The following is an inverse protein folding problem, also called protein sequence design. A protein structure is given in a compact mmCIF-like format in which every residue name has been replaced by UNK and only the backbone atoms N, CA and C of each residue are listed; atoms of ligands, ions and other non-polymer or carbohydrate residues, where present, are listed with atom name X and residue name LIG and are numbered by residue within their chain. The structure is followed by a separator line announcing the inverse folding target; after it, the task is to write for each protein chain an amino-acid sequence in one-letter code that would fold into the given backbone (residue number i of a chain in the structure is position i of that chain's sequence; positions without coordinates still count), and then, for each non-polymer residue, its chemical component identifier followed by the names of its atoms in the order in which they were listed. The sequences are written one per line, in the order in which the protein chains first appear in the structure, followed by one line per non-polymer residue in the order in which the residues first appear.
data_IF_675397063649
#
_entry.id   IF_675397063649
#
_cell.length_a   1.000
_cell.length_b   1.000
_cell.length_c   1.000
_cell.angle_alpha   90.00
_cell.angle_beta   90.00
_cell.angle_gamma   90.00
#
_symmetry.space_group_name_H-M   'P 1'
#
loop_
_entity.id
_entity.type
_entity.pdbx_description
1 polymer ?
#
# COMPACT_ATOMS: atom_id res chain seq x y z
N UNK A 1 5.02 5.31 30.72
CA UNK A 1 4.01 5.76 31.44
C UNK A 1 2.78 5.94 30.93
N UNK A 2 1.74 6.15 31.40
CA UNK A 2 0.26 5.19 30.19
C UNK A 2 0.02 6.66 29.83
N UNK A 3 -0.69 6.76 28.79
CA UNK A 3 -1.39 8.16 28.18
C UNK A 3 -2.69 8.41 29.01
N UNK A 4 -2.99 8.00 30.01
CA UNK A 4 -3.97 8.19 31.00
C UNK A 4 -3.53 9.15 32.06
N UNK A 5 -2.38 8.57 32.44
CA UNK A 5 -1.18 9.78 33.30
C UNK A 5 -0.80 11.01 32.79
N UNK A 6 -0.72 11.48 31.25
CA UNK A 6 -0.22 11.88 30.48
C UNK A 6 -1.71 13.27 30.39
N UNK A 7 -2.82 12.58 29.99
CA UNK A 7 -4.26 13.31 30.29
C UNK A 7 -4.53 13.85 31.69
N UNK A 8 -4.45 12.95 32.62
CA UNK A 8 -4.87 13.59 33.94
C UNK A 8 -3.57 14.79 34.40
N UNK A 9 -1.76 15.13 33.58
CA UNK A 9 -1.35 15.93 33.57
C UNK A 9 -1.88 16.99 33.20
N UNK A 10 -2.60 16.80 31.96
CA UNK A 10 -3.18 17.94 30.70
C UNK A 10 -4.17 18.58 31.63
N UNK A 11 -5.01 18.09 32.16
CA UNK A 11 -6.23 18.51 32.91
C UNK A 11 -5.87 19.42 33.93
N UNK A 12 -4.51 19.64 34.65
CA UNK A 12 -4.09 19.76 35.87
C UNK A 12 -2.99 21.01 36.41
N UNK A 13 -2.97 21.52 34.79
CA UNK A 13 -2.18 22.74 34.68
C UNK A 13 -3.02 24.00 34.79
N UNK A 14 -2.87 24.51 35.26
CA UNK A 14 -3.09 26.10 35.73
C UNK A 14 -2.65 26.83 35.40
N UNK A 15 -3.00 28.16 34.77
CA UNK A 15 -1.90 28.99 33.58
C UNK A 15 -2.55 30.78 34.53
N UNK A 16 -3.50 30.44 34.83
CA UNK A 16 -3.96 31.95 35.08
C UNK A 16 -6.01 32.09 34.94
N UNK A 17 -6.42 33.07 34.50
CA UNK A 17 -7.71 33.40 35.20
C UNK A 17 -7.93 34.49 34.52
N UNK A 18 -9.14 33.97 33.20
CA UNK A 18 -9.92 34.80 32.62
C UNK A 18 -9.03 36.63 32.97
N UNK A 19 -9.54 37.71 32.35
CA UNK A 19 -9.70 38.97 33.16
C UNK A 19 -10.84 38.84 33.92
N UNK A 20 -11.94 38.70 33.31
CA UNK A 20 -12.98 39.04 34.18
C UNK A 20 -13.57 37.77 35.09
N UNK A 21 -12.41 36.73 35.74
CA UNK A 21 -12.12 35.72 36.63
C UNK A 21 -13.39 34.75 36.72
N UNK A 22 -13.83 34.52 35.11
CA UNK A 22 -14.79 33.70 34.78
C UNK A 22 -14.02 32.70 33.77
N UNK A 23 -13.09 31.63 35.05
CA UNK A 23 -12.55 30.59 34.04
C UNK A 23 -11.10 30.63 34.53
N UNK A 24 -10.42 29.54 34.10
CA UNK A 24 -9.09 29.32 33.95
C UNK A 24 -8.33 29.09 32.58
N UNK A 25 -6.87 30.09 32.59
CA UNK A 25 -6.44 29.44 31.38
C UNK A 25 -5.58 28.63 31.23
N UNK A 26 -5.48 27.66 30.64
CA UNK A 26 -4.28 26.90 30.55
C UNK A 26 -2.87 26.79 29.79
N UNK A 27 -1.95 27.03 29.82
CA UNK A 27 -1.00 27.06 28.82
C UNK A 27 -1.08 25.49 28.34
N UNK A 28 -1.51 24.96 27.12
CA UNK A 28 -1.33 24.05 26.61
C UNK A 28 -0.10 24.43 25.50
N UNK A 29 0.89 23.18 25.10
CA UNK A 29 1.67 23.07 23.85
C UNK A 29 0.95 23.24 22.82
N UNK A 30 0.70 23.86 21.84
CA UNK A 30 -0.29 23.82 20.65
C UNK A 30 0.49 23.12 19.81
N UNK A 31 1.50 22.39 19.66
CA UNK A 31 2.50 22.43 18.58
C UNK A 31 1.76 21.11 17.94
N UNK A 32 0.83 20.74 18.42
CA UNK A 32 0.22 19.93 17.58
C UNK A 32 -0.70 20.38 16.77
N UNK A 33 -1.35 21.31 16.91
CA UNK A 33 -1.90 22.53 15.90
C UNK A 33 -0.59 22.84 14.70
N UNK A 34 0.39 23.06 14.75
CA UNK A 34 1.62 23.29 13.77
C UNK A 34 1.19 22.28 12.62
N UNK A 35 0.97 21.01 12.66
CA UNK A 35 0.85 20.54 11.88
C UNK A 35 0.23 20.59 10.64
N UNK A 36 -1.24 21.23 11.30
CA UNK A 36 -2.01 21.66 10.62
C UNK A 36 -1.79 23.01 9.68
N UNK A 37 -1.34 23.93 10.72
CA UNK A 37 -1.28 25.35 10.29
C UNK A 37 0.03 25.14 9.19
N UNK A 38 1.17 24.26 9.44
CA UNK A 38 2.08 24.57 8.47
C UNK A 38 2.06 23.45 7.49
N UNK A 39 0.51 22.83 7.22
CA UNK A 39 0.14 22.05 6.02
C UNK A 39 0.40 22.61 4.98
N UNK A 40 -0.12 23.73 4.67
CA UNK A 40 0.19 24.48 3.80
C UNK A 40 1.30 25.16 2.92
N UNK A 41 2.51 25.58 4.01
CA UNK A 41 3.80 25.88 3.55
C UNK A 41 4.41 24.43 2.95
N UNK A 42 5.72 25.01 2.40
CA UNK A 42 6.00 23.65 1.57
C UNK A 42 7.39 24.38 0.63
N UNK A 43 8.23 23.69 0.62
CA UNK A 43 9.97 23.66 0.34
C UNK A 43 9.24 23.66 -1.84
N UNK A 44 9.12 22.45 -2.14
CA UNK A 44 8.94 21.61 -3.17
C UNK A 44 7.40 21.33 -3.81
N UNK A 45 7.30 21.17 -4.74
CA UNK A 45 6.16 20.70 -5.59
C UNK A 45 6.49 19.55 -6.29
N UNK A 46 6.36 18.15 -5.99
CA UNK A 46 6.79 16.87 -7.02
C UNK A 46 5.12 16.37 -7.42
N UNK A 47 5.71 16.10 -8.80
CA UNK A 47 4.37 15.47 -9.27
C UNK A 47 4.50 14.16 -8.95
N UNK A 48 3.54 13.15 -8.69
CA UNK A 48 3.31 12.24 -8.55
C UNK A 48 2.00 11.08 -8.80
N UNK A 49 2.33 9.57 -8.61
CA UNK A 49 0.82 9.05 -8.32
C UNK A 49 0.73 8.31 -7.01
N UNK A 50 0.11 7.65 -7.05
CA UNK A 50 0.09 7.12 -5.82
C UNK A 50 0.00 5.62 -6.25
N UNK A 51 0.70 4.78 -4.89
CA UNK A 51 0.79 3.20 -5.35
C UNK A 51 -0.25 2.40 -4.81
N UNK A 52 -1.39 2.45 -5.66
CA UNK A 52 -2.55 1.45 -5.56
C UNK A 52 -3.08 1.04 -6.76
N UNK A 53 -3.51 -0.27 -7.03
CA UNK A 53 -4.07 -0.68 -7.87
C UNK A 53 -5.56 -0.13 -8.42
N UNK A 54 -5.12 1.20 -9.18
CA UNK A 54 -6.17 1.67 -10.12
C UNK A 54 -5.99 2.24 -11.33
N UNK A 55 -7.43 1.87 -11.67
CA UNK A 55 -7.77 2.48 -13.30
C UNK A 55 -7.41 4.32 -13.54
N UNK A 56 -8.06 4.90 -12.57
CA UNK A 56 -7.93 6.11 -12.45
C UNK A 56 -6.98 6.98 -13.08
N UNK A 57 -5.40 6.23 -13.24
CA UNK A 57 -4.24 7.08 -13.72
C UNK A 57 -4.29 8.65 -13.00
N UNK A 58 -4.67 8.97 -11.68
CA UNK A 58 -4.21 9.92 -11.46
C UNK A 58 -2.78 10.62 -11.45
N UNK A 59 -2.89 12.09 -11.77
CA UNK A 59 -1.46 12.80 -11.34
C UNK A 59 -1.82 13.91 -10.40
N UNK A 60 -1.37 13.90 -9.30
CA UNK A 60 -0.55 14.34 -8.15
C UNK A 60 0.09 15.48 -8.18
N UNK A 61 0.06 17.07 -7.83
CA UNK A 61 0.77 17.71 -6.74
C UNK A 61 1.01 17.23 -5.44
N UNK A 62 1.94 16.72 -5.13
CA UNK A 62 2.54 16.15 -3.90
C UNK A 62 3.70 17.39 -2.95
N UNK A 63 2.78 18.37 -2.41
CA UNK A 63 3.50 19.05 -1.20
C UNK A 63 4.13 18.88 -0.73
N UNK A 64 5.93 18.92 -0.43
CA UNK A 64 6.79 18.81 0.37
C UNK A 64 7.53 19.45 0.88
N UNK A 65 8.14 19.80 2.77
CA UNK A 65 8.36 19.96 2.99
C UNK A 65 9.05 19.58 3.98
N UNK A 66 10.45 20.01 4.36
CA UNK A 66 11.62 18.99 5.19
C UNK A 66 12.02 17.96 4.78
N UNK A 67 11.33 17.49 3.40
CA UNK A 67 11.48 15.70 3.00
C UNK A 67 10.14 15.19 3.27
N UNK A 68 9.15 16.17 3.84
CA UNK A 68 7.79 15.37 4.58
C UNK A 68 6.74 15.53 3.49
N UNK A 69 6.03 14.94 2.93
CA UNK A 69 4.63 14.98 2.42
C UNK A 69 3.73 15.91 3.20
N UNK A 70 3.80 17.08 2.74
CA UNK A 70 2.26 17.85 4.31
C UNK A 70 0.72 17.48 3.22
N UNK A 71 0.81 17.54 2.11
CA UNK A 71 -0.39 17.74 1.22
C UNK A 71 -0.01 17.37 -0.46
N UNK A 72 -1.77 16.71 -0.65
CA UNK A 72 -1.35 16.47 -2.06
C UNK A 72 -2.62 17.04 -2.94
N UNK A 73 -2.70 17.51 -3.98
CA UNK A 73 -3.74 18.10 -5.17
C UNK A 73 -3.77 17.44 -6.63
N UNK A 74 -5.05 17.43 -6.86
CA UNK A 74 -5.30 17.40 -7.96
C UNK A 74 -4.11 17.73 -9.42
N UNK A 75 -3.42 16.97 -10.10
CA UNK A 75 -2.91 17.91 -11.39
C UNK A 75 -3.83 18.48 -11.90
N UNK A 76 -4.25 19.61 -12.51
CA UNK A 76 -4.87 20.33 -13.23
C UNK A 76 -4.44 21.04 -14.61
N UNK A 77 -2.84 21.13 -14.26
CA UNK A 77 -2.41 22.18 -15.71
C UNK A 77 -1.62 21.19 -16.47
N UNK A 78 -2.90 20.27 -17.13
CA UNK A 78 -2.42 19.39 -18.68
C UNK A 78 -2.29 20.31 -19.87
N UNK A 79 -1.51 20.27 -20.21
CA UNK A 79 -0.91 20.93 -21.73
C UNK A 79 -2.73 20.25 -22.28
N UNK A 80 -3.06 21.90 -22.98
CA UNK A 80 -4.34 21.18 -24.37
C UNK A 80 -3.85 20.66 -25.54
N UNK A 81 -4.52 19.24 -25.88
CA UNK A 81 -4.06 18.91 -26.50
C UNK A 81 -4.85 19.17 -28.23
N UNK A 82 -5.90 19.71 -28.01
CA UNK A 82 -6.73 19.82 -29.02
C UNK A 82 -7.51 21.59 -28.64
N UNK A 83 -7.23 22.61 -29.78
CA UNK A 83 -7.85 23.60 -29.66
C UNK A 83 -9.31 24.35 -29.46
N UNK A 84 -9.99 23.18 -30.55
CA UNK A 84 -11.64 23.01 -30.77
C UNK A 84 -11.81 22.18 -30.07
N UNK A 85 -11.64 21.69 -29.10
CA UNK A 85 -12.13 20.87 -27.94
C UNK A 85 -12.18 21.36 -26.41
N UNK A 86 -13.18 21.70 -25.82
CA UNK A 86 -12.86 21.94 -24.26
C UNK A 86 -11.54 20.83 -24.06
N UNK A 87 -10.45 21.13 -23.11
CA UNK A 87 -9.47 20.54 -22.21
C UNK A 87 -9.89 19.56 -21.28
N UNK A 88 -9.39 18.48 -21.33
CA UNK A 88 -9.74 17.91 -20.18
C UNK A 88 -9.44 18.08 -18.77
N UNK A 89 -10.74 18.03 -17.88
CA UNK A 89 -10.65 18.01 -16.31
C UNK A 89 -9.99 16.93 -15.79
N UNK A 90 -9.10 16.95 -15.36
CA UNK A 90 -8.75 15.31 -14.77
C UNK A 90 -9.33 15.55 -13.34
N UNK A 91 -10.06 14.71 -12.64
CA UNK A 91 -10.24 14.53 -11.24
C UNK A 91 -10.02 13.20 -10.45
N UNK A 92 -9.29 13.53 -9.78
CA UNK A 92 -8.75 12.60 -8.59
C UNK A 92 -10.14 11.97 -7.34
N UNK A 93 -9.58 11.15 -6.86
CA UNK A 93 -10.82 10.79 -5.74
C UNK A 93 -10.46 11.02 -4.56
N UNK A 94 -11.30 11.28 -3.42
CA UNK A 94 -11.46 11.61 -1.79
C UNK A 94 -9.63 10.32 -1.45
N UNK A 95 -9.74 9.20 -1.63
CA UNK A 95 -8.31 8.46 -1.38
C UNK A 95 -7.01 9.06 -1.57
N UNK A 96 -7.23 9.12 -2.92
CA UNK A 96 -5.68 9.66 -3.86
C UNK A 96 -5.73 11.33 -3.00
N UNK A 97 -6.75 11.82 -3.04
CA UNK A 97 -6.48 13.15 -2.16
C UNK A 97 -5.70 13.20 -0.71
N UNK A 98 -6.26 11.91 0.27
CA UNK A 98 -5.80 11.96 1.39
C UNK A 98 -4.88 10.75 1.42
N UNK A 99 -4.36 10.16 0.51
CA UNK A 99 -2.85 9.30 0.28
C UNK A 99 -1.37 9.63 1.58
N UNK A 100 -1.23 10.77 1.23
CA UNK A 100 0.01 10.81 2.50
C UNK A 100 -0.79 10.24 4.08
N UNK A 101 -1.84 10.27 4.47
CA UNK A 101 -2.09 9.62 5.68
C UNK A 101 -2.43 8.78 5.86
N UNK A 102 -2.04 7.41 4.60
CA UNK A 102 -1.72 6.45 5.01
C UNK A 102 -0.22 5.86 4.95
N UNK A 103 0.00 6.77 4.51
CA UNK A 103 1.99 6.88 4.51
C UNK A 103 2.87 7.40 5.99
N UNK A 104 2.03 7.87 6.69
CA UNK A 104 2.37 8.54 8.13
C UNK A 104 1.12 7.97 9.37
N UNK A 105 0.43 7.44 8.76
CA UNK A 105 -0.41 6.53 9.55
C UNK A 105 -0.02 5.72 10.91
N UNK A 106 -0.20 5.78 11.66
CA UNK A 106 0.17 4.96 12.89
C UNK A 106 -0.19 3.53 12.77
N UNK A 107 -0.98 3.37 12.38
CA UNK A 107 -1.44 2.21 11.31
C UNK A 107 -0.44 1.32 10.46
N UNK A 108 0.36 2.35 10.16
CA UNK A 108 1.52 1.56 8.83
C UNK A 108 2.37 0.48 9.13
N UNK A 109 2.02 -0.54 8.62
CA UNK A 109 3.05 -1.54 8.63
C UNK A 109 4.57 -1.31 8.85
N UNK A 110 5.20 -0.98 9.89
CA UNK A 110 6.91 -1.18 9.71
C UNK A 110 7.66 -1.89 8.89
N UNK A 111 7.58 -3.32 9.83
CA UNK A 111 8.31 -4.52 9.83
C UNK A 111 7.48 -5.53 9.32
N UNK A 112 7.97 -6.41 8.46
CA UNK A 112 7.42 -8.22 8.33
C UNK A 112 7.04 -8.30 9.17
N UNK A 113 5.83 -9.00 9.16
CA UNK A 113 4.61 -9.86 10.35
C UNK A 113 4.55 -11.45 9.35
N UNK A 114 5.03 -12.40 10.24
CA UNK A 114 4.28 -13.72 9.57
C UNK A 114 3.34 -14.23 10.58
N UNK A 115 2.50 -15.42 10.30
CA UNK A 115 1.68 -15.45 10.87
C UNK A 115 2.46 -16.97 12.22
N UNK A 116 2.16 -16.76 13.27
CA UNK A 116 2.67 -17.37 14.45
C UNK A 116 3.55 -18.59 14.19
N UNK A 117 1.70 -19.27 13.83
CA UNK A 117 2.60 -21.00 13.81
C UNK A 117 3.50 -21.08 12.80
N UNK A 118 3.75 -20.47 11.50
CA UNK A 118 4.69 -21.00 10.56
C UNK A 118 5.71 -20.43 10.86
N UNK A 119 5.76 -19.23 11.38
CA UNK A 119 7.54 -18.61 11.69
C UNK A 119 7.91 -19.51 13.10
N UNK A 120 6.88 -20.39 14.27
CA UNK A 120 7.50 -21.35 15.16
C UNK A 120 7.86 -22.48 14.13
N UNK A 121 7.38 -23.00 13.51
CA UNK A 121 7.82 -23.82 12.23
C UNK A 121 9.06 -23.54 11.85
N UNK A 122 8.81 -22.41 11.27
CA UNK A 122 10.42 -21.80 10.63
C UNK A 122 11.75 -21.84 11.66
N UNK A 123 11.34 -21.22 12.21
CA UNK A 123 12.49 -21.48 14.07
C UNK A 123 12.78 -22.55 14.02
N UNK A 124 11.99 -23.45 13.98
CA UNK A 124 12.46 -24.54 14.98
C UNK A 124 12.93 -25.49 13.76
N UNK A 125 12.81 -25.65 12.91
CA UNK A 125 13.31 -26.62 11.48
C UNK A 125 14.86 -25.31 11.18
N UNK A 126 14.88 -24.18 11.39
CA UNK A 126 16.05 -23.51 10.92
C UNK A 126 17.14 -23.35 11.86
N UNK A 127 17.01 -24.17 13.19
CA UNK A 127 18.29 -24.64 13.62
C UNK A 127 19.10 -25.76 13.63
N UNK A 128 18.77 -26.83 12.47
CA UNK A 128 19.08 -27.76 12.21
C UNK A 128 19.32 -28.25 10.57
N UNK A 129 18.02 -26.94 10.14
CA UNK A 129 18.03 -27.58 8.29
C UNK A 129 18.70 -26.25 7.88
N UNK A 130 18.75 -26.59 6.70
CA UNK A 130 19.45 -25.30 5.57
C UNK A 130 18.06 -24.47 4.89
N UNK A 131 17.88 -23.28 4.63
CA UNK A 131 16.65 -23.19 4.70
C UNK A 131 15.59 -24.06 3.35
N UNK A 132 16.31 -24.24 2.30
CA UNK A 132 15.06 -24.99 1.81
C UNK A 132 14.60 -26.00 1.89
N UNK A 133 14.98 -26.98 2.71
CA UNK A 133 15.23 -28.20 3.48
C UNK A 133 14.20 -27.43 4.64
N UNK A 134 14.29 -26.93 5.67
CA UNK A 134 13.55 -26.47 6.54
C UNK A 134 12.31 -26.16 6.25
N UNK A 135 12.01 -25.21 4.94
CA UNK A 135 10.88 -24.95 4.19
C UNK A 135 9.96 -26.46 3.73
N UNK A 136 10.99 -27.58 3.26
CA UNK A 136 10.33 -28.90 2.76
C UNK A 136 9.94 -29.21 3.73
N UNK A 137 10.73 -29.50 4.86
CA UNK A 137 10.12 -30.45 5.97
C UNK A 137 8.82 -30.10 6.77
N UNK A 138 8.31 -28.58 6.38
CA UNK A 138 7.36 -28.02 6.62
C UNK A 138 5.71 -28.15 5.80
N UNK A 139 6.50 -27.80 4.35
CA UNK A 139 5.58 -28.35 3.90
C UNK A 139 4.66 -29.74 2.74
N UNK A 140 6.02 -30.43 3.51
CA UNK A 140 5.82 -31.71 3.13
C UNK A 140 5.65 -32.52 3.92
N UNK A 141 5.03 -32.07 5.18
CA UNK A 141 4.47 -32.60 6.37
C UNK A 141 2.78 -32.57 6.82
N UNK A 142 2.18 -32.92 6.22
CA UNK A 142 0.90 -32.30 5.95
C UNK A 142 0.20 -31.79 7.31
N UNK A 143 0.70 -32.40 8.66
CA UNK A 143 0.35 -31.72 10.11
C UNK A 143 0.78 -30.46 10.20
N UNK A 144 2.02 -30.29 10.14
CA UNK A 144 2.70 -29.33 9.78
C UNK A 144 1.52 -28.12 9.01
N UNK A 145 1.49 -28.84 7.84
CA UNK A 145 1.23 -27.47 6.58
C UNK A 145 0.13 -27.02 6.97
N UNK A 146 -1.21 -28.10 7.33
CA UNK A 146 -2.42 -27.96 8.01
C UNK A 146 -2.33 -27.24 9.49
N UNK A 147 -1.49 -27.06 9.70
CA UNK A 147 -1.54 -26.61 11.71
C UNK A 147 -1.05 -24.70 11.08
N UNK A 148 -0.66 -24.40 10.02
CA UNK A 148 -0.31 -22.79 9.54
C UNK A 148 -1.36 -22.59 8.66
N UNK A 149 -1.91 -23.57 7.74
CA UNK A 149 -2.72 -23.32 6.54
C UNK A 149 -4.30 -23.13 7.43
N UNK A 150 -4.90 -23.73 8.54
CA UNK A 150 -6.02 -23.49 8.97
C UNK A 150 -5.66 -22.27 9.50
N UNK A 151 -4.78 -21.26 10.10
CA UNK A 151 -5.10 -19.67 10.53
C UNK A 151 -5.38 -18.79 9.54
N UNK A 152 -5.31 -19.06 8.50
CA UNK A 152 -5.31 -17.99 7.40
C UNK A 152 -7.57 -17.20 7.23
N UNK A 153 -6.87 -16.34 7.74
CA UNK A 153 -7.80 -15.33 7.75
C UNK A 153 -7.72 -15.15 9.71
N UNK A 154 -7.46 -15.76 10.39
CA UNK A 154 -8.06 -15.67 11.68
C UNK A 154 -6.70 -14.71 12.45
N UNK A 155 -5.65 -13.82 12.00
CA UNK A 155 -5.15 -13.39 12.62
C UNK A 155 -3.78 -13.85 13.02
N UNK A 156 -3.14 -13.50 13.85
CA UNK A 156 -2.29 -14.09 14.89
C UNK A 156 -1.38 -13.93 14.02
N UNK A 157 -1.04 -12.68 13.75
CA UNK A 157 0.51 -12.51 13.17
C UNK A 157 1.69 -11.82 14.44
N UNK A 158 2.95 -12.31 14.25
CA UNK A 158 3.88 -11.55 14.74
C UNK A 158 5.27 -11.00 13.82
N UNK A 159 5.49 -10.23 14.45
CA UNK A 159 6.93 -9.25 14.20
C UNK A 159 7.66 -10.24 13.75
N UNK A 160 8.45 -10.46 12.13
CA UNK A 160 10.00 -11.00 11.76
C UNK A 160 11.30 -9.66 11.43
N UNK A 161 11.86 -10.40 11.11
CA UNK A 161 12.89 -9.26 10.57
C UNK A 161 12.75 -9.45 8.82
N UNK A 162 13.32 -8.32 8.13
CA UNK A 162 13.15 -8.47 7.02
C UNK A 162 14.10 -9.50 6.02
N UNK A 163 15.33 -10.24 6.89
CA UNK A 163 16.09 -11.20 6.62
C UNK A 163 15.56 -12.32 6.87
N UNK A 164 15.02 -12.78 7.59
CA UNK A 164 13.99 -13.90 8.31
C UNK A 164 12.85 -13.94 7.18
N UNK A 165 12.47 -13.43 6.94
CA UNK A 165 11.05 -12.91 5.86
C UNK A 165 11.51 -13.33 4.17
N UNK A 166 12.23 -12.33 4.24
CA UNK A 166 13.36 -12.43 2.49
C UNK A 166 13.93 -14.18 2.82
N UNK A 167 14.53 -14.61 3.90
CA UNK A 167 14.74 -16.05 4.10
C UNK A 167 14.11 -16.73 3.55
N UNK A 168 13.04 -16.95 4.39
CA UNK A 168 11.88 -18.03 4.16
C UNK A 168 11.19 -18.38 2.94
N UNK A 169 10.74 -16.99 1.68
CA UNK A 169 10.42 -16.51 1.14
C UNK A 169 10.88 -16.72 -0.27
N UNK A 170 12.88 -16.87 -0.39
CA UNK A 170 13.61 -17.85 -0.92
C UNK A 170 13.56 -18.84 -0.94
N UNK A 171 13.52 -19.75 0.07
CA UNK A 171 13.15 -20.88 0.11
C UNK A 171 12.40 -21.76 -0.06
N UNK A 172 11.14 -20.85 0.17
CA UNK A 172 9.43 -21.42 -0.82
C UNK A 172 9.76 -21.68 -2.13
N UNK A 173 10.59 -20.54 -2.72
CA UNK A 173 10.77 -20.45 -3.83
C UNK A 173 11.39 -21.31 -4.88
N UNK A 174 13.03 -21.16 -4.27
CA UNK A 174 13.65 -22.60 -4.31
C UNK A 174 12.84 -23.81 -4.53
N UNK A 175 12.56 -24.00 -3.62
CA UNK A 175 12.01 -25.50 -3.04
C UNK A 175 10.94 -25.66 -4.43
N UNK A 176 9.91 -24.68 -4.76
CA UNK A 176 8.92 -24.79 -5.57
C UNK A 176 9.63 -25.03 -6.77
N UNK A 177 10.40 -24.09 -7.58
CA UNK A 177 11.18 -24.41 -8.47
C UNK A 177 11.92 -25.58 -8.88
N UNK A 178 12.81 -25.94 -8.01
CA UNK A 178 13.85 -27.45 -7.70
C UNK A 178 12.48 -28.76 -7.65
N UNK A 179 11.48 -28.77 -7.26
CA UNK A 179 10.14 -29.72 -7.20
C UNK A 179 9.08 -29.58 -8.28
N UNK A 180 8.58 -28.33 -8.95
CA UNK A 180 7.42 -28.40 -8.94
C UNK A 180 7.37 -27.74 -10.43
N UNK A 181 9.04 -27.20 -10.92
CA UNK A 181 9.21 -26.24 -11.87
C UNK A 181 8.81 -24.81 -11.49
N UNK A 182 9.50 -23.63 -12.39
CA UNK A 182 9.28 -22.63 -12.45
C UNK A 182 8.23 -21.44 -12.64
N UNK A 183 7.61 -22.50 -13.29
CA UNK A 183 6.39 -22.06 -13.91
C UNK A 183 4.99 -22.23 -12.85
N UNK A 184 5.22 -22.95 -11.71
CA UNK A 184 4.51 -22.76 -10.45
C UNK A 184 4.52 -21.84 -9.71
N UNK A 185 5.57 -20.51 -9.86
CA UNK A 185 5.83 -19.55 -9.04
C UNK A 185 4.93 -18.39 -10.08
N UNK A 186 3.76 -18.27 -9.24
CA UNK A 186 2.92 -17.04 -9.86
C UNK A 186 2.61 -15.62 -9.42
N UNK A 187 2.55 -15.01 -10.29
CA UNK A 187 2.63 -13.31 -9.61
C UNK A 187 1.89 -12.83 -10.37
N UNK A 188 1.05 -11.76 -10.36
CA UNK A 188 0.48 -10.39 -11.12
C UNK A 188 1.44 -9.22 -11.33
N UNK A 189 1.47 -8.62 -12.39
CA UNK A 189 2.33 -7.42 -12.44
C UNK A 189 1.27 -6.41 -11.90
N UNK A 190 1.64 -5.25 -11.26
CA UNK A 190 0.17 -4.49 -11.21
C UNK A 190 -0.12 -3.60 -12.41
N UNK A 191 -0.84 -2.46 -12.04
CA UNK A 191 -1.83 -1.42 -12.87
C UNK A 191 -0.26 -0.68 -13.57
N UNK A 192 -0.07 -0.74 -14.81
CA UNK A 192 0.92 0.42 -15.51
C UNK A 192 0.73 2.23 -14.80
N UNK A 193 -0.58 2.05 -14.49
CA UNK A 193 -0.68 3.31 -13.44
C UNK A 193 0.07 3.61 -12.61
N UNK A 194 0.96 2.90 -12.19
CA UNK A 194 1.49 3.14 -10.91
C UNK A 194 3.32 3.44 -11.27
N UNK A 195 3.82 3.54 -9.94
CA UNK A 195 5.28 3.81 -10.65
C UNK A 195 6.19 2.73 -11.53
N UNK A 196 6.94 3.36 -12.72
CA UNK A 196 7.53 2.14 -13.06
C UNK A 196 8.27 1.26 -11.98
N UNK A 197 8.85 1.63 -11.03
CA UNK A 197 9.48 0.67 -10.14
C UNK A 197 8.64 -0.39 -9.32
N UNK A 198 7.45 0.14 -9.27
CA UNK A 198 6.39 -1.22 -8.88
C UNK A 198 5.83 -1.99 -9.43
N UNK A 199 5.88 -1.72 -10.87
CA UNK A 199 5.26 -2.11 -12.06
C UNK A 199 6.70 -3.57 -12.79
N UNK A 200 7.60 -2.74 -12.43
CA UNK A 200 8.88 -3.91 -12.93
C UNK A 200 9.22 -4.59 -12.27
N UNK A 201 9.65 -4.10 -10.83
CA UNK A 201 9.80 -5.08 -10.02
C UNK A 201 9.71 -6.31 -9.75
N UNK A 202 8.11 -6.75 -9.73
CA UNK A 202 7.53 -7.87 -9.41
C UNK A 202 7.89 -8.87 -11.12
N UNK A 203 7.65 -8.00 -12.08
CA UNK A 203 7.23 -8.83 -13.26
C UNK A 203 9.23 -9.44 -13.72
N UNK A 204 9.78 -8.61 -13.29
CA UNK A 204 11.63 -8.70 -13.24
C UNK A 204 11.59 -10.00 -12.27
N UNK A 205 11.36 -9.76 -11.28
CA UNK A 205 11.49 -10.90 -10.09
C UNK A 205 11.07 -12.25 -10.99
N UNK A 206 9.57 -12.32 -11.50
CA UNK A 206 9.20 -13.93 -12.03
C UNK A 206 10.05 -14.16 -13.21
N UNK A 207 10.29 -12.91 -14.26
CA UNK A 207 11.39 -13.13 -15.24
C UNK A 207 12.63 -13.76 -14.71
N UNK A 208 13.18 -13.24 -13.94
CA UNK A 208 14.65 -13.96 -13.68
C UNK A 208 14.55 -15.01 -13.27
N UNK A 209 13.90 -15.60 -12.57
CA UNK A 209 13.13 -17.20 -12.26
C UNK A 209 12.51 -18.53 -13.16
N UNK A 210 12.28 -17.56 -13.89
CA UNK A 210 10.98 -17.96 -15.07
C UNK A 210 9.44 -18.35 -14.43
N UNK A 211 9.48 -17.69 -13.34
CA UNK A 211 7.78 -17.79 -13.10
C UNK A 211 6.74 -17.39 -14.08
N UNK A 212 5.62 -17.39 -13.81
CA UNK A 212 4.50 -17.18 -14.25
C UNK A 212 3.99 -15.78 -14.35
N UNK A 213 4.26 -14.62 -15.18
CA UNK A 213 3.72 -12.81 -14.69
C UNK A 213 2.36 -13.35 -15.15
N UNK A 214 1.33 -12.88 -14.36
CA UNK A 214 -0.02 -13.20 -15.01
C UNK A 214 -0.60 -11.14 -15.33
N UNK A 215 -0.78 -10.71 -16.09
CA UNK A 215 -1.56 -9.55 -15.97
C UNK A 215 -2.09 -9.26 -14.93
N UNK A 216 -2.53 -7.90 -14.43
CA UNK A 216 -3.79 -7.70 -13.77
C UNK A 216 -4.76 -7.38 -14.63
N UNK A 217 -4.55 -6.99 -15.91
CA UNK A 217 -5.94 -6.63 -16.65
C UNK A 217 -6.44 -8.33 -17.10
N UNK A 218 -5.35 -8.83 -17.19
CA UNK A 218 -6.43 -10.19 -17.38
C UNK A 218 -7.31 -10.97 -16.32
N UNK A 219 -7.16 -10.17 -15.17
CA UNK A 219 -8.12 -10.63 -13.98
C UNK A 219 -8.86 -9.74 -13.08
N UNK A 220 -8.38 -8.39 -13.83
CA UNK A 220 -9.66 -7.46 -12.93
C UNK A 220 -10.39 -7.24 -14.47
N UNK A 221 -11.36 -6.72 -13.97
CA UNK A 221 -12.96 -6.70 -14.91
C UNK A 221 -12.72 -5.20 -16.25
N UNK A 222 -11.10 -4.76 -16.40
CA UNK A 222 -10.85 -3.61 -17.22
C UNK A 222 -11.35 -4.30 -18.38
N UNK A 223 -10.82 -5.61 -18.89
CA UNK A 223 -10.38 -6.37 -19.80
C UNK A 223 -10.80 -7.61 -19.57
N UNK A 224 -12.09 -8.30 -19.42
CA UNK A 224 -12.31 -9.42 -18.94
C UNK A 224 -12.22 -10.24 -20.20
N UNK A 225 -12.21 -11.20 -20.62
CA UNK A 225 -13.23 -11.89 -21.30
C UNK A 225 -14.46 -12.19 -21.12
N UNK A 226 -15.02 -11.64 -20.21
CA UNK A 226 -16.08 -12.47 -19.56
C UNK A 226 -17.08 -11.54 -20.44
N UNK A 227 -16.82 -10.22 -20.54
CA UNK A 227 -17.30 -8.84 -20.94
C UNK A 227 -18.07 -9.54 -22.43
N UNK A 228 -16.83 -9.85 -23.47
CA UNK A 228 -17.49 -10.12 -24.82
C UNK A 228 -17.93 -11.87 -24.19
N UNK A 229 -17.90 -12.49 -23.56
CA UNK A 229 -18.96 -13.41 -24.09
C UNK A 229 -20.19 -13.57 -23.13
N UNK A 230 -20.11 -12.74 -22.63
CA UNK A 230 -21.61 -12.66 -21.82
C UNK A 230 -22.35 -12.12 -22.10
N UNK A 231 -21.64 -10.46 -22.75
CA UNK A 231 -22.50 -9.34 -23.35
C UNK A 231 -22.34 -9.31 -25.32
N UNK A 232 -21.17 -10.01 -25.59
CA UNK A 232 -21.19 -9.57 -27.04
C UNK A 232 -20.16 -8.46 -27.32
N UNK A 233 -20.00 -8.03 -26.29
CA UNK A 233 -18.97 -6.76 -26.80
C UNK A 233 -18.15 -6.41 -25.26
N UNK A 234 -17.04 -5.66 -25.52
CA UNK A 234 -16.11 -5.05 -24.67
C UNK A 234 -16.93 -3.76 -24.07
N UNK A 235 -17.25 -3.44 -22.84
CA UNK A 235 -17.82 -2.50 -22.65
C UNK A 235 -17.47 -2.16 -21.01
N UNK A 236 -15.99 -2.88 -20.44
CA UNK A 236 -15.82 -2.64 -19.20
C UNK A 236 -14.48 -1.90 -19.18
N UNK A 237 -13.88 -1.60 -20.34
CA UNK A 237 -13.03 -0.86 -20.71
C UNK A 237 -12.86 0.62 -19.99
N UNK A 238 -12.99 1.57 -18.88
CA UNK A 238 -12.56 2.64 -18.17
C UNK A 238 -11.60 3.52 -19.01
N UNK A 239 -11.93 3.71 -20.50
CA UNK A 239 -10.92 4.75 -20.94
C UNK A 239 -11.34 5.77 -20.18
N UNK A 240 -10.53 6.50 -19.43
CA UNK A 240 -10.84 7.63 -18.75
C UNK A 240 -12.08 8.66 -19.75
N UNK A 241 -13.21 8.04 -19.52
CA UNK A 241 -14.13 8.88 -20.02
C UNK A 241 -14.56 10.07 -19.71
N UNK A 242 -14.22 10.93 -21.16
CA UNK A 242 -14.15 12.41 -20.93
C UNK A 242 -15.95 12.69 -20.69
N UNK A 243 -16.09 12.41 -19.67
CA UNK A 243 -17.75 13.40 -19.07
C UNK A 243 -17.96 14.58 -19.21
N UNK A 244 -17.09 15.16 -19.66
CA UNK A 244 -17.29 16.96 -19.96
C UNK A 244 -17.40 17.01 -20.96
N UNK A 245 -16.94 16.28 -22.08
CA UNK A 245 -17.24 16.98 -23.63
C UNK A 245 -18.27 15.44 -24.35
N UNK A 246 -18.62 14.81 -23.63
CA UNK A 246 -19.84 13.25 -23.94
C UNK A 246 -21.15 14.07 -23.72
N UNK A 247 -22.08 13.92 -25.04
CA UNK A 247 -23.28 14.86 -24.94
C UNK A 247 -24.66 13.99 -24.19
N UNK A 248 -23.97 12.67 -23.43
CA UNK A 248 -25.14 12.06 -22.92
C UNK A 248 -24.02 11.50 -21.36
#
# INVERSE_FOLDING_TARGET
MSHILDQLRFFNRKQGEFADGHGETRQESRDWENVYRSRWQYDKIVRSTHGVNCTGSCSWKIYVKNGLITWETQQTDYPRTRNDLPNHEPRGCPRGASYSWYIYSANRLKYPKIRKPLLKLWREARRTMAPVDAWASIVSDPVKAESYKSKRGMGGFIRSSWDEANEMIAAANVFTVKKFGPDRVVGFSPIPAMSMVSYAAGSRYLSLIGGACLSFYDWYCDLPPSSPQVWGEQTDVPESADWYNSNY
#
